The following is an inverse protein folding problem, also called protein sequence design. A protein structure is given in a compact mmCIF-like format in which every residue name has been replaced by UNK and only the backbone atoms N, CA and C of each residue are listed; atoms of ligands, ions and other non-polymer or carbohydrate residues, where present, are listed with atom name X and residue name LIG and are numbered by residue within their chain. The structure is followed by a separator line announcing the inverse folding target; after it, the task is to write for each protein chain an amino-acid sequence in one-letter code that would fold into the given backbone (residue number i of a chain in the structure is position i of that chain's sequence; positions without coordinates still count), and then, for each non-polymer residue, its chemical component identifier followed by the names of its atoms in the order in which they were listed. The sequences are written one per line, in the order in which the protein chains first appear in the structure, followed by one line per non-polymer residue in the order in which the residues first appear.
data_IF_036080986336
#
_entry.id   IF_036080986336
#
_cell.length_a   1.000
_cell.length_b   1.000
_cell.length_c   1.000
_cell.angle_alpha   90.00
_cell.angle_beta   90.00
_cell.angle_gamma   90.00
#
_symmetry.space_group_name_H-M   'P 1'
#
loop_
_entity.id
_entity.type
_entity.pdbx_description
1 polymer ?
#
# COMPACT_ATOMS: atom_id res chain seq x y z
N UNK A 1 10.78 12.30 -4.73
CA UNK A 1 10.71 11.66 -5.33
C UNK A 1 9.04 11.22 -5.96
N UNK A 2 9.26 11.97 -7.15
CA UNK A 2 7.98 11.90 -7.65
C UNK A 2 7.70 10.37 -7.81
N UNK A 3 6.10 9.72 -8.25
CA UNK A 3 5.86 8.37 -8.57
C UNK A 3 6.31 8.06 -10.21
N UNK A 4 6.50 9.38 -10.76
CA UNK A 4 7.17 9.48 -12.35
C UNK A 4 8.40 9.05 -12.62
N UNK A 5 9.12 9.58 -11.32
CA UNK A 5 10.82 8.64 -11.32
C UNK A 5 10.97 7.54 -10.62
N UNK A 6 9.91 7.11 -9.85
CA UNK A 6 9.76 5.88 -9.21
C UNK A 6 9.13 4.50 -10.62
N UNK A 7 7.98 5.03 -11.45
CA UNK A 7 8.49 4.61 -12.49
C UNK A 7 9.47 4.22 -13.44
N UNK A 8 10.00 5.29 -13.55
CA UNK A 8 11.25 5.26 -14.37
C UNK A 8 12.94 3.95 -13.85
N UNK A 9 12.86 4.26 -12.53
CA UNK A 9 13.60 3.44 -11.72
C UNK A 9 13.44 2.19 -11.34
N UNK A 10 11.88 1.68 -11.47
CA UNK A 10 11.66 0.48 -11.27
C UNK A 10 11.75 -0.15 -12.62
N UNK A 11 12.74 -0.64 -12.56
CA UNK A 11 13.26 -1.50 -14.04
C UNK A 11 12.54 -2.75 -13.99
N UNK A 12 12.16 -2.99 -14.93
CA UNK A 12 10.99 -4.62 -15.04
C UNK A 12 11.79 -5.71 -14.07
N UNK A 13 11.50 -6.18 -13.30
CA UNK A 13 11.90 -7.37 -12.33
C UNK A 13 12.63 -8.14 -13.11
N UNK A 14 13.57 -8.37 -14.13
CA UNK A 14 13.82 -9.85 -14.37
C UNK A 14 13.79 -10.63 -13.63
N UNK A 15 14.75 -10.32 -12.31
CA UNK A 15 14.87 -11.47 -11.51
C UNK A 15 13.99 -11.27 -10.08
N UNK A 16 13.76 -12.02 -9.16
CA UNK A 16 13.49 -12.21 -7.73
C UNK A 16 13.98 -11.32 -6.68
N UNK A 17 15.43 -10.92 -6.78
CA UNK A 17 16.45 -9.99 -6.34
C UNK A 17 15.57 -8.52 -6.52
N UNK A 18 15.68 -8.93 -8.00
CA UNK A 18 15.69 -6.94 -8.55
C UNK A 18 13.83 -6.63 -7.72
N UNK A 19 12.77 -7.70 -7.93
CA UNK A 19 11.31 -7.34 -7.51
C UNK A 19 11.99 -7.20 -6.05
N UNK A 20 12.36 -8.01 -5.28
CA UNK A 20 12.88 -7.68 -3.42
C UNK A 20 13.15 -6.30 -3.38
N UNK A 21 14.28 -5.95 -4.16
CA UNK A 21 14.83 -4.36 -4.25
C UNK A 21 14.10 -3.22 -4.68
N UNK A 22 12.91 -3.59 -5.89
CA UNK A 22 12.00 -2.96 -6.02
C UNK A 22 10.28 -2.88 -5.00
N UNK A 23 10.60 -3.98 -4.11
CA UNK A 23 9.46 -3.64 -2.92
C UNK A 23 10.31 -2.70 -1.73
N UNK A 24 11.28 -3.27 -1.72
CA UNK A 24 11.76 -2.46 -0.48
C UNK A 24 12.21 -1.08 -0.37
N UNK A 25 11.93 -0.22 -1.59
CA UNK A 25 12.00 0.85 -2.23
C UNK A 25 10.75 1.86 -1.65
N UNK A 26 9.41 1.15 -1.11
CA UNK A 26 8.33 1.43 -0.81
C UNK A 26 8.46 1.39 0.74
N UNK A 27 8.93 3.03 1.14
CA UNK A 27 8.63 3.48 2.64
C UNK A 27 7.52 4.26 3.10
N UNK A 28 6.78 3.75 3.66
CA UNK A 28 5.59 4.47 4.29
C UNK A 28 5.59 4.45 5.94
N UNK A 29 5.86 5.47 6.15
CA UNK A 29 5.75 5.92 7.83
C UNK A 29 4.63 5.52 8.30
N UNK A 30 3.15 6.32 7.66
CA UNK A 30 2.38 5.93 7.97
C UNK A 30 0.98 5.40 7.59
N UNK A 31 1.63 4.48 7.23
CA UNK A 31 0.81 3.49 6.92
C UNK A 31 -0.16 3.62 5.66
N UNK A 32 -0.46 4.32 5.14
CA UNK A 32 -1.43 5.17 4.01
C UNK A 32 -1.08 4.85 2.64
N UNK A 33 -0.22 3.97 2.34
CA UNK A 33 -0.12 3.20 1.55
C UNK A 33 0.08 1.64 1.47
N UNK A 34 0.07 1.18 3.03
CA UNK A 34 -0.55 0.00 2.98
C UNK A 34 -1.14 -1.06 2.49
N UNK A 35 -2.11 -0.48 1.76
CA UNK A 35 -3.40 -1.62 1.41
C UNK A 35 -2.54 -1.43 -0.32
N UNK A 36 -1.79 -0.80 -1.01
CA UNK A 36 -0.96 -0.62 -2.29
C UNK A 36 0.68 -1.54 -2.35
N UNK A 37 1.14 -1.50 -1.03
CA UNK A 37 2.78 -2.07 -0.57
C UNK A 37 2.22 -3.61 -0.01
N UNK A 38 1.20 -4.05 -0.06
CA UNK A 38 0.73 -5.67 0.60
C UNK A 38 0.61 -5.96 -1.37
N UNK A 39 -0.12 -5.55 -1.58
CA UNK A 39 0.25 -6.51 -3.00
C UNK A 39 1.45 -6.78 -3.45
N UNK A 40 2.46 -5.96 -3.38
CA UNK A 40 4.10 -6.37 -3.86
C UNK A 40 4.49 -7.02 -3.11
N UNK A 41 4.11 -7.02 -1.40
CA UNK A 41 4.79 -8.29 -0.73
C UNK A 41 4.10 -9.50 -0.70
N UNK A 42 3.21 -9.24 -1.26
CA UNK A 42 2.49 -10.75 -1.89
C UNK A 42 2.92 -11.12 -3.07
N UNK A 43 3.14 -10.24 -3.80
CA UNK A 43 3.79 -10.71 -4.89
C UNK A 43 5.18 -11.41 -5.31
N UNK A 44 6.00 -10.79 -4.35
CA UNK A 44 7.49 -11.48 -4.11
C UNK A 44 7.33 -12.50 -3.18
N UNK A 45 6.30 -13.37 -2.32
CA UNK A 45 5.45 -14.09 -1.87
C UNK A 45 5.35 -15.09 -2.80
N UNK A 46 4.82 -15.05 -3.69
CA UNK A 46 4.48 -15.57 -4.97
C UNK A 46 6.05 -16.13 -5.69
N UNK A 47 6.70 -15.55 -5.11
CA UNK A 47 8.25 -15.78 -6.06
C UNK A 47 8.84 -17.15 -5.13
N UNK A 48 8.68 -16.84 -4.03
CA UNK A 48 9.18 -17.82 -3.11
C UNK A 48 8.11 -19.59 -3.54
N UNK A 49 6.76 -19.30 -3.66
CA UNK A 49 6.03 -20.21 -3.74
C UNK A 49 6.57 -21.51 -5.05
N UNK A 50 6.84 -19.95 -5.94
CA UNK A 50 7.16 -20.84 -7.19
C UNK A 50 8.35 -21.38 -7.77
N UNK A 51 9.24 -21.15 -6.07
CA UNK A 51 10.59 -21.97 -6.45
C UNK A 51 11.73 -21.13 -6.91
N UNK A 52 11.33 -20.15 -7.44
CA UNK A 52 12.00 -19.38 -8.54
C UNK A 52 13.78 -18.74 -7.36
N UNK A 53 14.83 -18.71 -8.48
CA UNK A 53 16.05 -18.60 -7.62
C UNK A 53 16.09 -17.42 -7.95
N UNK A 54 16.71 -16.72 -7.40
CA UNK A 54 17.38 -15.19 -6.69
C UNK A 54 17.75 -14.21 -8.12
N UNK A 55 18.50 -14.63 -8.93
CA UNK A 55 18.84 -14.26 -10.22
C UNK A 55 18.46 -14.89 -11.48
N UNK A 56 17.49 -16.02 -11.70
CA UNK A 56 16.25 -16.36 -12.41
C UNK A 56 15.05 -15.24 -12.96
N UNK A 57 15.19 -15.25 -13.97
CA UNK A 57 14.19 -15.11 -14.67
C UNK A 57 12.80 -15.17 -13.89
N UNK A 58 12.07 -13.88 -13.92
CA UNK A 58 10.46 -14.57 -13.00
C UNK A 58 9.53 -15.01 -14.18
N UNK A 59 8.52 -15.62 -13.38
CA UNK A 59 7.25 -16.22 -14.63
C UNK A 59 6.58 -15.35 -14.66
N UNK A 60 6.07 -15.37 -16.10
CA UNK A 60 5.32 -14.80 -16.70
C UNK A 60 4.08 -14.29 -16.20
N UNK A 61 3.80 -14.80 -15.06
CA UNK A 61 2.44 -14.46 -14.44
C UNK A 61 2.62 -13.30 -13.42
N UNK A 62 3.94 -13.51 -12.58
CA UNK A 62 4.77 -12.86 -11.88
C UNK A 62 5.17 -11.42 -12.61
N UNK A 63 5.87 -11.82 -13.64
CA UNK A 63 6.12 -10.26 -14.05
C UNK A 63 4.71 -9.09 -14.44
N UNK A 64 3.72 -10.21 -15.16
CA UNK A 64 2.36 -9.21 -15.73
C UNK A 64 2.46 -8.70 -14.92
N UNK A 65 1.89 -9.41 -13.55
CA UNK A 65 1.23 -8.51 -12.00
C UNK A 65 1.84 -7.33 -11.84
N UNK A 66 3.17 -7.59 -12.13
CA UNK A 66 4.03 -6.39 -11.29
C UNK A 66 4.34 -5.16 -12.26
N UNK A 67 3.72 -5.16 -13.38
CA UNK A 67 3.77 -4.70 -14.60
C UNK A 67 2.39 -3.78 -14.20
N UNK A 68 1.62 -4.62 -14.31
CA UNK A 68 -0.41 -4.12 -13.48
C UNK A 68 0.20 -3.20 -12.23
N UNK A 69 0.68 -3.54 -11.56
CA UNK A 69 0.79 -2.97 -9.90
C UNK A 69 1.50 -1.35 -10.40
N UNK A 70 2.77 -1.13 -10.71
CA UNK A 70 3.30 -0.21 -11.30
C UNK A 70 2.75 0.82 -12.17
N UNK A 71 1.79 0.47 -13.12
CA UNK A 71 0.80 0.89 -14.07
C UNK A 71 -0.18 1.80 -13.03
N UNK A 72 -1.08 0.78 -12.49
CA UNK A 72 -1.43 1.57 -11.34
C UNK A 72 -0.96 2.38 -10.10
N UNK A 73 0.32 2.85 -9.53
CA UNK A 73 1.03 3.25 -8.73
C UNK A 73 0.52 5.00 -9.37
N UNK A 74 1.06 5.65 -11.01
CA UNK A 74 0.48 6.46 -10.88
C UNK A 74 -1.00 7.16 -10.34
N UNK A 75 -1.62 5.97 -10.60
CA UNK A 75 -2.61 7.08 -10.01
C UNK A 75 -3.21 7.37 -8.29
N UNK A 76 -2.24 7.10 -7.64
CA UNK A 76 -1.52 7.48 -5.86
C UNK A 76 -1.64 8.99 -6.11
N UNK A 77 -0.55 9.55 -7.02
CA UNK A 77 -0.16 11.16 -7.21
C UNK A 77 -1.86 11.81 -7.18
N UNK A 78 -3.16 11.12 -7.30
CA UNK A 78 -4.22 12.16 -7.57
C UNK A 78 -5.06 11.96 -6.46
N UNK A 79 -4.36 11.12 -5.20
CA UNK A 79 -4.90 10.78 -3.89
C UNK A 79 -4.93 12.02 -2.23
N UNK A 80 -5.29 12.99 -2.30
CA UNK A 80 -5.22 13.92 -1.20
C UNK A 80 -5.54 13.28 -0.26
N UNK A 81 -4.74 12.98 1.31
CA UNK A 81 -5.53 12.68 2.36
C UNK A 81 -5.57 13.47 3.00
N UNK A 82 -6.61 14.31 3.61
CA UNK A 82 -6.13 15.52 4.54
C UNK A 82 -5.74 14.90 5.63
N UNK A 83 -4.42 16.03 6.41
CA UNK A 83 -4.00 15.51 7.74
C UNK A 83 -4.15 16.03 8.51
N UNK A 84 -5.05 17.04 8.68
CA UNK A 84 -5.74 18.06 9.88
C UNK A 84 -6.85 17.54 10.11
N UNK A 85 -6.68 17.07 11.30
CA UNK A 85 -7.76 16.28 12.54
C UNK A 85 -7.88 17.14 13.93
N UNK A 86 -9.24 17.87 13.34
CA UNK A 86 -10.17 19.05 13.90
C UNK A 86 -10.32 18.49 15.46
N UNK A 87 -8.89 18.36 16.15
CA UNK A 87 -9.12 18.50 17.51
C UNK A 87 -9.16 19.61 18.45
N UNK A 88 -10.38 19.54 19.03
CA UNK A 88 -10.63 20.59 20.11
C UNK A 88 -10.97 20.14 21.50
N UNK A 89 -10.45 20.65 22.92
CA UNK A 89 -10.61 19.86 24.39
C UNK A 89 -11.96 19.49 24.48
N UNK A 90 -13.08 20.12 23.70
CA UNK A 90 -14.57 20.03 23.58
C UNK A 90 -15.24 18.96 22.75
N UNK A 91 -14.36 18.46 21.96
CA UNK A 91 -14.58 17.64 20.81
C UNK A 91 -15.10 16.41 21.09
N UNK A 92 -16.29 15.60 21.07
CA UNK A 92 -16.69 14.45 20.99
C UNK A 92 -16.34 13.86 20.30
N UNK A 93 -15.17 12.96 20.27
CA UNK A 93 -14.86 11.88 19.49
C UNK A 93 -14.41 10.78 20.04
N UNK A 94 -14.83 9.37 18.59
CA UNK A 94 -14.37 8.08 19.43
C UNK A 94 -13.83 7.56 17.93
N UNK A 95 -12.75 6.23 18.33
CA UNK A 95 -11.85 6.01 17.29
C UNK A 95 -12.67 4.85 16.82
N UNK A 96 -12.70 4.43 15.51
CA UNK A 96 -13.07 3.28 15.14
C UNK A 96 -12.03 2.09 14.42
N UNK A 97 -11.47 0.96 14.68
CA UNK A 97 -10.69 0.60 14.00
C UNK A 97 -11.76 -0.72 13.53
N UNK A 98 -11.52 -0.86 12.11
CA UNK A 98 -11.75 -1.66 11.03
C UNK A 98 -10.49 -2.63 11.32
N UNK A 99 -11.09 -3.95 11.05
CA UNK A 99 -9.64 -4.86 10.44
C UNK A 99 -10.34 -6.04 9.68
N UNK A 100 -9.16 -6.23 8.74
CA UNK A 100 -9.96 -7.85 8.27
C UNK A 100 -8.84 -8.26 7.96
N UNK A 101 -8.65 -9.73 7.56
CA UNK A 101 -7.90 -11.14 7.50
C UNK A 101 -8.41 -11.74 6.16
N UNK A 102 -7.00 -12.33 5.30
CA UNK A 102 -7.39 -12.82 4.51
C UNK A 102 -6.25 -14.54 4.81
N UNK A 103 -6.05 -15.39 3.79
CA UNK A 103 -5.56 -16.19 4.14
C UNK A 103 -4.16 -16.01 3.61
N UNK A 104 -3.83 -14.58 2.75
CA UNK A 104 -2.60 -13.99 2.40
C UNK A 104 -2.12 -12.86 3.03
N UNK A 105 -3.26 -12.23 3.78
CA UNK A 105 -3.34 -10.88 4.65
C UNK A 105 -3.90 -10.34 5.50
N UNK A 106 -3.45 -9.71 6.07
CA UNK A 106 -4.01 -8.63 7.17
C UNK A 106 -4.01 -7.17 7.26
N UNK A 107 -5.13 -6.64 6.95
CA UNK A 107 -5.20 -5.18 7.17
C UNK A 107 -5.90 -4.91 8.12
N UNK A 108 -5.32 -3.17 8.88
CA UNK A 108 -6.12 -2.70 9.73
C UNK A 108 -6.04 -1.31 9.14
N UNK A 109 -7.14 -0.68 9.92
CA UNK A 109 -7.55 0.96 9.33
C UNK A 109 -8.33 1.72 10.62
N UNK A 110 -7.68 2.42 10.98
CA UNK A 110 -8.47 3.12 12.18
C UNK A 110 -8.55 5.21 11.69
N UNK A 111 -10.05 5.10 11.86
CA UNK A 111 -10.94 6.38 11.92
C UNK A 111 -10.71 6.93 13.13
N UNK A 112 -10.59 7.73 12.97
CA UNK A 112 -11.31 8.80 14.15
C UNK A 112 -12.83 9.63 13.09
N UNK A 113 -13.96 9.51 14.36
CA UNK A 113 -15.54 10.08 14.81
C UNK A 113 -16.04 10.87 15.42
N UNK A 114 -16.16 12.11 14.37
CA UNK A 114 -16.65 13.14 16.05
C UNK A 114 -18.31 12.99 15.44
N UNK A 115 -18.53 13.46 16.72
CA UNK A 115 -19.61 13.36 16.62
C UNK A 115 -20.48 14.93 16.60
N UNK A 116 -21.18 15.26 15.71
CA UNK A 116 -22.16 16.14 15.50
C UNK A 116 -23.80 16.03 16.11
N UNK A 117 -24.27 17.11 16.50
CA UNK A 117 -25.53 16.66 16.86
C UNK A 117 -26.63 16.19 16.57
N UNK A 118 -26.61 15.76 15.04
CA UNK A 118 -27.13 14.33 14.38
C UNK A 118 -26.65 13.62 13.39
N UNK A 119 -25.58 14.14 13.08
CA UNK A 119 -24.49 13.50 12.17
C UNK A 119 -22.87 13.54 12.63
N UNK A 120 -22.05 12.58 11.90
CA UNK A 120 -20.60 12.10 11.96
C UNK A 120 -20.08 12.77 11.22
N UNK A 121 -19.04 13.34 11.36
CA UNK A 121 -17.56 12.96 10.39
C UNK A 121 -16.65 12.03 10.92
N UNK A 122 -16.35 11.88 9.41
CA UNK A 122 -15.15 10.53 9.99
C UNK A 122 -14.05 10.94 9.12
N UNK A 123 -12.78 10.46 9.62
CA UNK A 123 -11.53 10.98 8.71
C UNK A 123 -10.48 9.58 9.39
N UNK A 124 -9.95 9.37 8.42
CA UNK A 124 -8.54 8.36 8.12
C UNK A 124 -7.29 8.96 9.15
N UNK A 125 -7.20 8.03 10.49
CA UNK A 125 -5.92 8.47 10.75
C UNK A 125 -4.70 7.83 10.04
#
# INVERSE_FOLDING_TARGET
MSVKEINQYLLEPATKHLLLKSVAKFYDQLGLFAPTIVVDKLLFQDTWLSGVQWDEMLPTNITKQWEKCISELSSLNDIGIPRWIELSPSSDYSLRLFCDSSERAFGAVLYIRFQESKTAKIQLL
#
